data_IF_445070112465
#
_entry.id   IF_445070112465
#
_cell.length_a   1.000
_cell.length_b   1.000
_cell.length_c   1.000
_cell.angle_alpha   90.00
_cell.angle_beta   90.00
_cell.angle_gamma   90.00
#
_symmetry.space_group_name_H-M   'P 1'
#
loop_
_entity.id
_entity.type
_entity.pdbx_description
1 polymer ?
#
# COMPACT_ATOMS: atom_id res chain seq x y z
N UNK A 1 40.81 -2.76 9.22
CA UNK A 1 40.01 -3.76 9.18
C UNK A 1 38.47 -3.64 9.43
N UNK A 2 38.00 -4.15 8.43
CA UNK A 2 36.76 -4.32 8.14
C UNK A 2 36.09 -4.53 9.24
N UNK A 3 35.39 -3.46 10.09
CA UNK A 3 34.46 -4.29 11.08
C UNK A 3 33.04 -4.70 10.10
N UNK A 4 32.86 -5.78 10.78
CA UNK A 4 31.66 -6.92 10.19
C UNK A 4 30.60 -6.30 11.38
N UNK A 5 30.31 -5.47 11.14
CA UNK A 5 28.81 -5.30 12.55
C UNK A 5 27.97 -6.18 11.72
N UNK A 6 27.83 -7.04 12.40
CA UNK A 6 27.02 -8.24 12.08
C UNK A 6 25.61 -7.55 12.00
N UNK A 7 24.80 -7.14 11.04
CA UNK A 7 23.32 -6.43 11.06
C UNK A 7 22.64 -7.19 11.87
N UNK A 8 22.39 -7.06 13.09
CA UNK A 8 21.65 -6.97 14.22
C UNK A 8 20.00 -7.83 13.70
N UNK A 9 19.82 -8.87 13.36
CA UNK A 9 18.75 -9.04 12.42
C UNK A 9 17.37 -8.96 13.26
N UNK A 10 16.25 -7.63 13.43
CA UNK A 10 15.61 -7.75 13.83
C UNK A 10 14.50 -9.08 14.76
N UNK A 11 14.78 -9.45 15.98
CA UNK A 11 14.14 -9.99 16.58
C UNK A 11 14.67 -11.10 16.66
N UNK A 12 15.81 -11.44 15.66
CA UNK A 12 16.30 -13.04 15.77
C UNK A 12 16.25 -13.85 14.75
N UNK A 13 17.41 -15.00 14.47
CA UNK A 13 16.79 -15.73 13.19
C UNK A 13 15.53 -16.28 12.69
N UNK A 14 14.72 -16.65 13.96
CA UNK A 14 13.33 -17.33 13.78
C UNK A 14 12.36 -16.48 13.39
N UNK A 15 12.65 -14.55 13.85
CA UNK A 15 11.58 -13.69 12.90
C UNK A 15 11.94 -13.48 11.92
N UNK A 16 13.04 -13.47 11.45
CA UNK A 16 13.72 -12.80 10.58
C UNK A 16 13.18 -14.20 9.14
N UNK A 17 13.54 -15.32 9.62
CA UNK A 17 13.14 -16.14 8.77
C UNK A 17 11.60 -16.70 8.22
N UNK A 18 10.68 -16.30 9.27
CA UNK A 18 9.22 -16.37 9.52
C UNK A 18 8.56 -15.29 8.35
N UNK A 19 8.99 -13.74 8.65
CA UNK A 19 9.07 -13.00 8.04
C UNK A 19 9.01 -12.79 6.64
N UNK A 20 10.36 -13.14 5.78
CA UNK A 20 11.04 -13.68 4.67
C UNK A 20 10.24 -15.16 3.78
N UNK A 21 9.14 -15.85 4.86
CA UNK A 21 8.09 -16.65 4.01
C UNK A 21 6.49 -15.72 3.87
N UNK A 22 6.66 -15.04 5.08
CA UNK A 22 5.32 -14.65 5.45
C UNK A 22 5.00 -13.01 4.15
N UNK A 23 6.38 -12.52 3.76
CA UNK A 23 5.71 -11.61 3.55
C UNK A 23 5.20 -11.87 1.77
N UNK A 24 6.31 -12.08 0.99
CA UNK A 24 5.90 -13.07 -0.41
C UNK A 24 4.10 -13.50 -0.62
N UNK A 25 3.81 -14.21 0.31
CA UNK A 25 2.25 -14.90 0.57
C UNK A 25 1.72 -14.18 0.88
N UNK A 26 1.92 -12.88 1.86
CA UNK A 26 0.74 -11.75 1.98
C UNK A 26 0.85 -10.70 0.59
N UNK A 27 1.50 -10.67 0.17
CA UNK A 27 1.62 -9.87 -1.08
C UNK A 27 1.29 -11.02 -2.24
N UNK A 28 1.21 -11.73 -2.90
CA UNK A 28 0.94 -12.58 -3.62
C UNK A 28 -1.21 -12.82 -2.82
N UNK A 29 -1.68 -13.26 -1.86
CA UNK A 29 -2.59 -13.17 -1.39
C UNK A 29 -3.23 -12.14 -1.46
N UNK A 30 -2.81 -10.52 -1.03
CA UNK A 30 -3.27 -9.06 -1.59
C UNK A 30 -3.66 -9.29 -3.09
N UNK A 31 -2.89 -9.35 -3.96
CA UNK A 31 -2.99 -9.50 -5.31
C UNK A 31 -4.03 -10.38 -5.80
N UNK A 32 -4.31 -11.29 -5.23
CA UNK A 32 -5.26 -12.64 -5.79
C UNK A 32 -6.76 -11.78 -4.83
N UNK A 33 -6.85 -11.17 -3.49
CA UNK A 33 -8.01 -10.55 -3.27
C UNK A 33 -7.98 -9.89 -4.55
N UNK A 34 -7.46 -8.67 -4.79
CA UNK A 34 -7.36 -7.74 -6.11
C UNK A 34 -8.55 -7.88 -7.16
N UNK A 35 -7.85 -9.15 -7.63
CA UNK A 35 -8.56 -9.69 -8.67
C UNK A 35 -9.48 -10.38 -8.82
N UNK A 36 -10.33 -10.80 -7.67
CA UNK A 36 -11.34 -11.60 -6.97
C UNK A 36 -12.07 -11.31 -6.14
N UNK A 37 -12.44 -9.84 -5.94
CA UNK A 37 -13.13 -9.04 -5.21
C UNK A 37 -14.36 -9.24 -5.85
N UNK A 38 -14.97 -9.38 -6.63
CA UNK A 38 -16.30 -9.84 -7.51
C UNK A 38 -16.87 -10.79 -7.08
N UNK A 39 -15.58 -11.98 -6.90
CA UNK A 39 -16.96 -13.50 -6.30
C UNK A 39 -16.09 -13.58 -4.68
N UNK A 40 -15.57 -12.70 -4.02
CA UNK A 40 -14.56 -13.43 -2.45
C UNK A 40 -15.19 -12.06 -2.08
N UNK A 41 -15.51 -12.20 -0.64
CA UNK A 41 -15.91 -11.45 0.57
C UNK A 41 -14.16 -10.32 0.78
N UNK A 42 -14.06 -9.85 -0.23
CA UNK A 42 -12.76 -8.59 -0.32
C UNK A 42 -12.72 -7.82 -1.01
N UNK A 43 -12.03 -7.03 -1.18
CA UNK A 43 -12.10 -5.84 -2.63
C UNK A 43 -10.92 -5.08 -2.45
N UNK A 44 -10.83 -3.93 -3.04
CA UNK A 44 -9.53 -3.07 -3.06
C UNK A 44 -9.02 -2.16 -1.57
N UNK A 45 -10.00 -2.14 -0.83
CA UNK A 45 -9.45 -2.09 0.31
C UNK A 45 -8.93 -2.94 1.23
N UNK A 46 -9.00 -4.01 1.05
CA UNK A 46 -8.63 -5.52 1.62
C UNK A 46 -6.83 -5.40 1.26
N UNK A 47 -7.50 -5.35 -0.21
CA UNK A 47 -6.09 -5.97 -0.87
C UNK A 47 -4.91 -5.02 -0.56
N UNK A 48 -5.27 -3.58 -0.38
CA UNK A 48 -4.52 -2.41 -0.57
C UNK A 48 -3.68 -2.87 1.00
N UNK A 49 -4.17 -2.91 2.46
CA UNK A 49 -3.96 -3.07 3.55
C UNK A 49 -3.14 -4.12 3.48
N UNK A 50 -3.38 -5.66 3.07
CA UNK A 50 -2.27 -6.21 2.47
C UNK A 50 -0.99 -5.99 2.01
N UNK A 51 -1.21 -5.21 0.98
CA UNK A 51 0.34 -5.28 0.08
C UNK A 51 0.79 -4.10 1.36
N UNK A 52 0.12 -3.30 1.54
CA UNK A 52 0.67 -2.42 2.72
C UNK A 52 1.48 -3.33 3.84
N UNK A 53 1.03 -3.79 4.84
CA UNK A 53 1.57 -4.65 5.70
C UNK A 53 2.25 -5.63 4.87
N UNK A 54 2.33 -6.04 4.01
CA UNK A 54 3.71 -7.10 3.12
C UNK A 54 5.29 -5.96 3.33
N UNK A 55 4.80 -4.51 2.83
CA UNK A 55 5.85 -3.69 1.90
C UNK A 55 6.35 -3.19 3.45
N UNK A 56 5.63 -3.00 4.87
CA UNK A 56 6.03 -2.49 5.92
C UNK A 56 7.17 -3.71 6.40
N UNK A 57 6.41 -4.95 6.94
CA UNK A 57 7.45 -6.47 6.93
C UNK A 57 8.45 -6.07 5.81
N UNK A 58 9.26 -5.73 4.51
CA UNK A 58 10.12 -5.40 3.80
C UNK A 58 10.76 -4.89 4.80
N UNK A 59 10.45 -3.73 4.85
CA UNK A 59 11.32 -2.88 5.87
C UNK A 59 11.90 -3.05 6.64
N UNK A 60 11.06 -3.45 8.02
CA UNK A 60 11.52 -4.19 9.01
C UNK A 60 12.51 -5.07 9.04
N UNK A 61 12.60 -6.40 8.14
CA UNK A 61 13.58 -6.84 8.00
C UNK A 61 14.74 -6.45 7.11
N UNK A 62 14.65 -5.46 6.45
CA UNK A 62 15.69 -4.60 5.92
C UNK A 62 16.83 -3.77 6.41
N UNK A 63 16.11 -3.73 7.90
CA UNK A 63 16.76 -2.96 8.79
C UNK A 63 17.04 -1.51 8.36
N UNK A 64 16.39 -0.79 7.87
CA UNK A 64 16.64 0.86 7.31
C UNK A 64 17.58 1.07 6.10
N UNK A 65 18.24 -0.31 5.58
CA UNK A 65 18.73 0.18 3.99
C UNK A 65 17.20 0.58 2.81
N UNK A 66 17.37 1.70 2.86
CA UNK A 66 16.49 2.80 2.34
C UNK A 66 15.99 2.55 0.92
N UNK A 67 16.61 1.31 0.04
CA UNK A 67 16.56 1.65 -1.69
C UNK A 67 15.41 0.97 -1.95
N UNK A 68 14.33 0.06 -1.49
CA UNK A 68 14.11 -0.91 -2.63
C UNK A 68 12.22 -0.42 -2.19
N UNK A 69 12.10 0.17 -1.53
CA UNK A 69 10.36 0.77 -1.36
C UNK A 69 10.38 1.75 -0.63
N UNK A 70 11.36 2.23 -0.54
CA UNK A 70 11.32 4.05 -0.23
C UNK A 70 10.71 5.11 -0.51
N UNK A 71 9.14 5.39 -0.11
CA UNK A 71 8.44 5.89 -0.80
C UNK A 71 8.91 7.54 -0.11
N UNK A 72 8.75 8.45 -0.88
CA UNK A 72 9.19 9.88 0.12
C UNK A 72 7.72 10.47 0.25
N UNK A 73 7.25 10.61 1.46
CA UNK A 73 5.97 11.14 1.89
C UNK A 73 5.12 12.35 1.00
N UNK A 74 5.84 13.08 0.23
CA UNK A 74 4.98 13.75 -0.80
C UNK A 74 4.77 12.46 -1.72
N UNK A 75 5.51 11.91 -2.63
CA UNK A 75 4.76 10.99 -3.24
C UNK A 75 4.25 9.42 -2.70
N UNK A 76 4.02 9.41 -1.54
CA UNK A 76 3.01 8.54 -1.21
C UNK A 76 1.37 9.50 -1.01
N UNK A 77 1.31 10.42 -0.80
CA UNK A 77 0.39 11.86 -1.02
C UNK A 77 -0.29 11.62 -2.65
N UNK A 78 1.11 11.74 -3.46
CA UNK A 78 0.48 11.83 -5.06
C UNK A 78 -0.35 10.35 -4.98
N UNK A 79 0.49 9.09 -5.10
CA UNK A 79 -0.14 7.86 -5.57
C UNK A 79 -1.04 7.56 -5.07
N UNK A 80 -1.42 8.32 -3.43
CA UNK A 80 -3.04 7.95 -2.81
C UNK A 80 -3.98 9.01 -3.75
N UNK A 81 -3.41 10.33 -3.81
CA UNK A 81 -4.06 11.44 -5.23
C UNK A 81 -4.77 9.98 -6.49
N UNK A 82 -3.66 9.68 -7.10
CA UNK A 82 -4.10 9.02 -8.29
C UNK A 82 -5.05 7.94 -8.15
N UNK A 83 -4.62 7.37 -7.06
CA UNK A 83 -5.71 5.48 -6.62
C UNK A 83 -7.57 6.29 -6.72
N UNK A 84 -7.70 7.39 -5.77
CA UNK A 84 -8.69 8.53 -6.08
C UNK A 84 -9.19 8.66 -7.09
N UNK A 85 -8.30 9.37 -7.76
CA UNK A 85 -8.43 9.90 -9.30
C UNK A 85 -8.80 8.81 -10.08
N UNK A 86 -8.41 7.92 -9.92
CA UNK A 86 -9.15 6.46 -10.94
C UNK A 86 -10.22 6.14 -10.14
N UNK A 87 -10.39 6.07 -9.15
CA UNK A 87 -11.67 5.93 -8.83
C UNK A 87 -13.00 6.89 -9.15
N UNK A 88 -12.77 8.08 -8.73
CA UNK A 88 -14.02 9.48 -9.07
C UNK A 88 -13.65 9.00 -10.76
N UNK A 89 -12.67 9.21 -11.53
CA UNK A 89 -12.34 8.73 -13.02
C UNK A 89 -13.50 7.79 -13.83
N UNK A 90 -13.53 6.56 -13.00
CA UNK A 90 -14.41 5.80 -13.67
C UNK A 90 -16.31 6.27 -13.56
N UNK A 91 -16.16 6.46 -11.76
CA UNK A 91 -17.46 7.72 -12.17
C UNK A 91 -17.82 8.76 -13.13
N UNK A 92 -17.33 9.25 -13.66
CA UNK A 92 -17.19 10.61 -14.38
C UNK A 92 -17.07 9.45 -15.99
N UNK A 93 -16.43 8.44 -15.74
CA UNK A 93 -16.59 8.00 -17.47
C UNK A 93 -18.01 7.12 -17.44
N UNK A 94 -18.45 6.69 -16.44
CA UNK A 94 -19.88 5.98 -16.77
C UNK A 94 -21.36 6.91 -16.66
N UNK A 95 -20.99 8.57 -16.42
CA UNK A 95 -21.51 9.85 -16.71
C UNK A 95 -21.42 10.07 -17.87
N UNK A 96 -20.26 10.21 -18.43
CA UNK A 96 -20.23 10.42 -20.23
C UNK A 96 -20.51 9.71 -20.78
N UNK A 97 -20.79 8.12 -20.36
CA UNK A 97 -21.45 7.53 -21.15
C UNK A 97 -23.05 7.55 -21.45
N UNK A 98 -23.78 8.26 -20.88
CA UNK A 98 -25.24 8.48 -20.50
C UNK A 98 -25.90 7.75 -19.54
N UNK A 99 -24.97 7.55 -18.61
CA UNK A 99 -25.34 6.62 -16.93
C UNK A 99 -25.39 7.35 -16.01
N UNK A 100 -25.95 6.70 -15.01
CA UNK A 100 -25.51 7.35 -13.47
C UNK A 100 -24.13 7.57 -13.15
N UNK A 101 -23.80 7.70 -11.73
CA UNK A 101 -22.22 7.84 -11.44
C UNK A 101 -22.48 6.39 -11.05
N UNK A 102 -20.94 5.31 -11.65
CA UNK A 102 -20.80 4.15 -11.17
C UNK A 102 -21.92 3.39 -11.52
N UNK A 103 -22.54 3.80 -12.93
CA UNK A 103 -23.00 2.80 -13.68
C UNK A 103 -22.49 2.06 -14.66
N UNK A 104 -22.04 0.98 -14.47
CA UNK A 104 -21.02 0.25 -15.27
C UNK A 104 -21.28 -0.18 -16.25
N UNK A 105 -22.79 -0.70 -16.53
CA UNK A 105 -23.54 -0.69 -17.51
C UNK A 105 -23.29 0.03 -18.42
N UNK A 106 -22.95 1.83 -18.12
CA UNK A 106 -22.77 2.78 -19.21
C UNK A 106 -21.20 3.20 -19.88
N UNK A 107 -20.23 2.72 -19.48
CA UNK A 107 -18.82 2.32 -19.62
C UNK A 107 -18.89 2.57 -21.22
N UNK A 108 -18.37 3.53 -21.42
CA UNK A 108 -17.97 3.60 -22.89
C UNK A 108 -16.89 2.66 -23.59
N UNK A 109 -16.78 1.57 -23.37
CA UNK A 109 -16.16 0.49 -24.09
C UNK A 109 -16.62 -0.34 -24.49
N UNK A 110 -16.59 -0.44 -25.75
CA UNK A 110 -17.16 -1.95 -26.66
C UNK A 110 -17.02 -3.28 -26.40
N UNK A 111 -17.78 -3.86 -25.09
CA UNK A 111 -17.62 -5.28 -24.81
C UNK A 111 -19.05 -5.74 -25.22
N UNK A 112 -19.10 -6.94 -25.51
CA UNK A 112 -20.34 -7.43 -26.11
C UNK A 112 -21.07 -8.29 -24.95
N UNK A 113 -20.62 -8.58 -23.28
CA UNK A 113 -21.46 -8.34 -22.66
C UNK A 113 -21.46 -7.81 -21.54
N UNK A 114 -22.49 -7.37 -20.57
CA UNK A 114 -22.60 -6.72 -20.18
C UNK A 114 -22.54 -6.83 -18.48
N UNK A 115 -21.99 -8.16 -18.57
CA UNK A 115 -21.27 -8.57 -16.98
C UNK A 115 -20.08 -8.48 -17.23
N UNK A 116 -19.31 -8.77 -18.26
CA UNK A 116 -17.58 -8.58 -18.30
C UNK A 116 -17.97 -6.40 -18.41
N UNK A 117 -18.64 -5.52 -18.94
CA UNK A 117 -18.64 -4.47 -18.76
C UNK A 117 -18.92 -4.27 -16.70
N UNK A 118 -19.23 -4.48 -15.99
CA UNK A 118 -19.33 -4.72 -14.68
C UNK A 118 -18.20 -5.08 -13.75
N UNK A 119 -17.74 -6.06 -14.47
CA UNK A 119 -16.20 -6.66 -14.07
C UNK A 119 -15.06 -5.48 -14.21
N UNK A 120 -15.59 -5.36 -15.40
CA UNK A 120 -14.28 -4.00 -15.59
C UNK A 120 -14.49 -2.92 -14.77
N UNK A 121 -15.37 -2.32 -14.42
CA UNK A 121 -15.68 -1.33 -13.76
C UNK A 121 -15.10 -1.53 -12.12
N UNK A 122 -16.24 -2.57 -11.71
CA UNK A 122 -15.26 -3.11 -10.45
C UNK A 122 -14.10 -3.32 -9.99
N UNK A 123 -13.36 -3.84 -11.16
CA UNK A 123 -11.70 -3.90 -11.39
C UNK A 123 -11.08 -2.37 -11.11
N UNK A 124 -11.53 -1.57 -11.78
CA UNK A 124 -10.88 -0.30 -12.21
C UNK A 124 -10.97 0.72 -10.91
N UNK A 125 -12.32 0.46 -9.61
CA UNK A 125 -12.40 1.15 -8.89
C UNK A 125 -11.70 0.60 -7.87
N UNK A 126 -11.25 -0.96 -7.68
CA UNK A 126 -10.84 -1.75 -6.43
C UNK A 126 -9.04 -1.60 -6.64
N UNK A 127 -8.83 -1.59 -8.12
CA UNK A 127 -6.92 -0.62 -8.12
C UNK A 127 -7.01 0.75 -7.87
N UNK A 128 -7.87 1.37 -7.89
CA UNK A 128 -8.08 3.15 -7.32
C UNK A 128 -7.86 3.13 -5.80
N UNK A 129 -8.38 1.75 -5.07
CA UNK A 129 -9.20 1.64 -3.98
C UNK A 129 -7.68 1.01 -3.19
N UNK A 130 -7.39 0.41 -3.80
CA UNK A 130 -6.28 -0.44 -3.35
C UNK A 130 -4.41 1.01 -3.39
N UNK A 131 -4.67 1.34 -4.39
CA UNK A 131 -3.18 2.28 -4.90
C UNK A 131 -3.41 3.25 -3.31
N UNK A 132 -4.73 3.95 -3.10
CA UNK A 132 -5.21 4.83 -1.94
C UNK A 132 -4.72 4.41 -0.83
N UNK A 133 -5.41 2.93 -0.43
CA UNK A 133 -5.69 2.59 0.84
C UNK A 133 -4.07 2.32 1.04
N UNK A 134 -2.99 1.72 0.46
CA UNK A 134 -1.98 1.31 0.70
C UNK A 134 -0.69 2.21 0.64
N UNK A 135 -0.88 3.28 0.00
CA UNK A 135 0.09 4.39 -0.12
C UNK A 135 -0.44 5.72 1.16
N UNK A 136 -1.86 5.11 1.66
CA UNK A 136 -1.97 6.07 2.92
C UNK A 136 -1.40 5.28 4.14
N UNK A 137 -1.74 4.13 3.91
CA UNK A 137 -1.01 3.59 5.31
C UNK A 137 0.41 3.22 5.42
N UNK A 138 1.16 3.32 4.30
CA UNK A 138 2.45 3.39 4.22
C UNK A 138 3.09 5.17 4.72
N UNK A 139 2.32 6.03 4.40
CA UNK A 139 2.63 7.05 4.70
C UNK A 139 2.34 7.48 5.84
N UNK A 140 1.40 7.09 6.72
CA UNK A 140 0.91 6.97 8.07
C UNK A 140 2.02 6.35 9.18
N UNK A 141 2.49 4.87 8.73
CA UNK A 141 3.36 4.49 9.25
C UNK A 141 5.53 5.20 9.03
N UNK A 142 5.18 5.58 7.77
CA UNK A 142 6.48 6.96 7.82
C UNK A 142 6.33 8.03 9.13
N UNK A 143 5.60 8.59 8.83
CA UNK A 143 5.17 9.70 9.54
C UNK A 143 5.10 9.71 11.02
N UNK A 144 5.17 8.18 11.44
CA UNK A 144 5.04 7.66 13.17
C UNK A 144 6.17 7.11 13.11
N UNK A 145 6.98 6.99 12.43
CA UNK A 145 9.00 6.65 12.12
C UNK A 145 9.17 7.82 12.57
N UNK A 146 9.10 8.71 11.95
CA UNK A 146 10.08 9.99 11.96
C UNK A 146 9.65 10.87 13.01
N UNK A 147 8.31 10.94 13.67
CA UNK A 147 8.43 11.68 14.71
C UNK A 147 8.86 10.69 16.35
N UNK A 148 9.24 9.74 16.30
CA UNK A 148 9.88 8.59 16.77
C UNK A 148 11.12 8.99 16.78
N UNK A 149 12.01 8.86 16.22
CA UNK A 149 12.89 9.55 15.55
C UNK A 149 13.46 10.61 16.10
N UNK A 150 12.98 12.04 15.85
CA UNK A 150 12.65 13.50 16.56
C UNK A 150 12.52 13.15 18.26
N UNK A 151 12.09 12.26 18.67
CA UNK A 151 11.52 12.46 20.01
C UNK A 151 12.77 12.11 20.96
N UNK A 152 13.34 10.78 19.80
CA UNK A 152 14.78 10.03 21.01
C UNK A 152 15.88 11.49 20.95
N UNK A 153 15.77 12.03 19.53
CA UNK A 153 16.78 12.91 19.35
C UNK A 153 16.79 14.53 20.54
N UNK A 154 15.33 14.26 20.47
CA UNK A 154 15.43 15.73 21.54
C UNK A 154 15.30 15.20 23.47
N UNK A 155 15.50 14.14 23.30
CA UNK A 155 15.60 13.27 24.71
C UNK A 155 17.12 13.58 25.31
N UNK A 156 17.75 12.60 23.77
CA UNK A 156 19.45 12.52 24.12
C UNK A 156 20.01 14.11 24.17
N UNK A 157 19.51 15.48 23.33
CA UNK A 157 20.28 16.50 23.77
C UNK A 157 20.10 17.02 25.19
N UNK A 158 18.74 16.63 25.57
CA UNK A 158 18.53 17.64 26.96
C UNK A 158 19.23 16.72 28.12
N UNK A 159 19.77 15.55 28.03
CA UNK A 159 20.49 14.57 28.58
C UNK A 159 21.88 15.03 28.48
N UNK A 160 22.35 15.50 27.99
CA UNK A 160 23.32 15.45 27.29
C UNK A 160 24.07 17.50 28.03
N UNK A 161 23.22 17.72 28.26
CA UNK A 161 23.22 19.40 28.74
C UNK A 161 23.09 19.60 30.29
N UNK A 162 23.20 18.14 31.47
CA UNK A 162 23.61 18.34 32.23
C UNK A 162 24.49 17.98 33.24
N UNK A 163 25.30 17.57 32.42
CA UNK A 163 27.04 17.21 33.06
C UNK A 163 27.78 18.36 32.53
#
# INVERSE_FOLDING_TARGET
MKNNSMKKAFGGLVLDTSFRILVPFTLVYGLYILTHGEYSPGGGFQAGALVAVGIVLVRMIQGGDKDMFNVSGPMAVVCAGVGTFIYAGTGWLTMFGGGLFLDYGALPVPMHHLAELHALGILMIEIGVTVCVMMTIINIMDAIIERLDDDEEEEVVCDGNND
#
